data_IF_469717849457
#
_entry.id   IF_469717849457
#
_cell.length_a   1.000
_cell.length_b   1.000
_cell.length_c   1.000
_cell.angle_alpha   90.00
_cell.angle_beta   90.00
_cell.angle_gamma   90.00
#
_symmetry.space_group_name_H-M   'P 1'
#
loop_
_entity.id
_entity.type
_entity.pdbx_description
1 polymer ?
#
# COMPACT_ATOMS: atom_id res chain seq x y z
N UNK A 1 -70.31 13.33 -21.01
CA UNK A 1 -69.31 13.86 -19.86
C UNK A 1 -67.99 12.91 -20.17
N UNK A 2 -66.82 13.14 -21.08
CA UNK A 2 -65.84 12.11 -21.11
C UNK A 2 -64.82 12.49 -20.11
N UNK A 3 -64.12 11.34 -19.09
CA UNK A 3 -63.32 11.18 -17.89
C UNK A 3 -62.03 11.30 -19.16
N UNK A 4 -60.84 11.53 -18.58
CA UNK A 4 -59.60 11.91 -18.86
C UNK A 4 -58.82 10.83 -18.43
N UNK A 5 -57.98 9.44 -19.32
CA UNK A 5 -56.97 8.63 -18.99
C UNK A 5 -56.18 9.17 -18.41
N UNK A 6 -55.85 8.39 -17.30
CA UNK A 6 -54.72 8.85 -16.34
C UNK A 6 -53.40 8.55 -17.75
N UNK A 7 -52.57 9.53 -17.63
CA UNK A 7 -51.10 9.98 -17.90
C UNK A 7 -50.38 8.66 -17.40
N UNK A 8 -49.83 8.31 -18.65
CA UNK A 8 -48.50 7.69 -18.14
C UNK A 8 -47.63 8.46 -17.65
N UNK A 9 -46.93 8.78 -16.40
CA UNK A 9 -45.86 9.29 -16.20
C UNK A 9 -44.64 8.52 -16.62
N UNK A 10 -43.98 8.88 -17.18
CA UNK A 10 -42.83 8.42 -17.97
C UNK A 10 -41.53 8.43 -16.84
N UNK A 11 -41.54 7.41 -16.43
CA UNK A 11 -40.40 7.46 -15.07
C UNK A 11 -39.02 8.37 -15.83
N UNK A 12 -38.81 9.30 -14.98
CA UNK A 12 -37.92 10.14 -15.04
C UNK A 12 -36.36 9.31 -15.35
N UNK A 13 -35.51 9.05 -16.24
CA UNK A 13 -34.69 8.56 -16.61
C UNK A 13 -33.27 8.78 -15.68
N UNK A 14 -32.95 8.26 -14.83
CA UNK A 14 -32.00 8.41 -13.63
C UNK A 14 -30.64 8.88 -14.38
N UNK A 15 -30.07 9.75 -13.80
CA UNK A 15 -29.19 10.52 -14.03
C UNK A 15 -28.14 9.35 -14.37
N UNK A 16 -27.74 9.76 -15.86
CA UNK A 16 -26.26 8.92 -15.96
C UNK A 16 -24.94 9.12 -15.52
N UNK A 17 -24.55 8.35 -14.78
CA UNK A 17 -23.04 8.63 -13.93
C UNK A 17 -22.16 8.44 -15.22
N UNK A 18 -21.04 9.36 -15.21
CA UNK A 18 -20.00 9.47 -16.30
C UNK A 18 -18.97 8.93 -14.74
N UNK A 19 -18.18 7.73 -15.28
CA UNK A 19 -16.98 7.53 -14.77
C UNK A 19 -16.24 7.92 -15.43
N UNK A 20 -14.64 8.30 -15.15
CA UNK A 20 -13.41 8.17 -15.57
C UNK A 20 -12.67 7.06 -15.27
N UNK A 21 -12.84 6.26 -16.00
CA UNK A 21 -12.13 4.39 -16.20
C UNK A 21 -10.36 4.68 -15.60
N UNK A 22 -9.98 5.91 -16.15
CA UNK A 22 -8.22 5.83 -16.19
C UNK A 22 -8.22 6.80 -14.51
N UNK A 23 -9.19 7.53 -14.18
CA UNK A 23 -8.79 7.88 -12.54
C UNK A 23 -9.17 6.72 -11.34
N UNK A 24 -9.91 5.99 -11.87
CA UNK A 24 -10.15 4.68 -10.92
C UNK A 24 -9.75 3.78 -10.72
N UNK A 25 -9.12 3.60 -12.09
CA UNK A 25 -8.31 2.68 -12.17
C UNK A 25 -6.37 2.85 -10.88
N UNK A 26 -6.51 4.41 -11.58
CA UNK A 26 -5.36 4.65 -10.71
C UNK A 26 -5.43 4.84 -9.12
N UNK A 27 -6.53 5.05 -8.70
CA UNK A 27 -7.22 5.42 -7.09
C UNK A 27 -7.01 3.90 -6.81
N UNK A 28 -7.64 2.83 -7.42
CA UNK A 28 -7.86 1.58 -7.28
C UNK A 28 -5.93 1.15 -6.99
N UNK A 29 -4.81 1.02 -8.26
CA UNK A 29 -3.47 1.21 -7.47
C UNK A 29 -2.65 1.89 -6.68
N UNK A 30 -2.94 2.75 -6.04
CA UNK A 30 -2.66 3.40 -5.25
C UNK A 30 -3.08 2.84 -3.90
N UNK A 31 -4.66 2.31 -3.82
CA UNK A 31 -4.93 1.64 -2.70
C UNK A 31 -4.61 0.22 -2.61
N UNK A 32 -4.02 -0.54 -3.31
CA UNK A 32 -3.57 -1.86 -3.34
C UNK A 32 -2.10 -1.29 -2.42
N UNK A 33 -1.19 -0.42 -3.41
CA UNK A 33 -0.05 -0.12 -2.66
C UNK A 33 0.31 0.04 -1.83
N UNK A 34 -0.70 1.00 -1.29
CA UNK A 34 -0.66 1.11 -0.16
C UNK A 34 -1.27 -0.05 1.11
N UNK A 35 -1.99 -0.83 0.62
CA UNK A 35 -2.34 -1.85 1.11
C UNK A 35 -1.24 -3.07 1.92
N UNK A 36 -0.41 -3.09 0.54
CA UNK A 36 0.51 -3.70 0.74
C UNK A 36 1.82 -3.55 1.83
N UNK A 37 1.93 -1.99 1.44
CA UNK A 37 3.12 -1.19 1.98
C UNK A 37 2.62 -1.90 3.84
N UNK A 38 1.48 -1.18 4.51
CA UNK A 38 1.09 -1.74 5.78
C UNK A 38 1.13 -3.30 6.20
N UNK A 39 0.73 -3.69 5.43
CA UNK A 39 1.39 -5.40 5.88
C UNK A 39 3.03 -5.26 5.92
N UNK A 40 3.51 -5.08 4.90
CA UNK A 40 4.73 -4.92 5.03
C UNK A 40 5.78 -4.15 6.07
N UNK A 41 4.62 -3.02 6.30
CA UNK A 41 5.47 -2.85 7.84
C UNK A 41 5.19 -3.81 9.35
N UNK A 42 4.08 -4.24 9.19
CA UNK A 42 3.24 -4.75 10.20
C UNK A 42 4.37 -5.74 10.42
N UNK A 43 4.72 -6.81 9.45
CA UNK A 43 5.64 -7.88 9.46
C UNK A 43 6.78 -7.26 9.61
N UNK A 44 7.44 -6.29 9.41
CA UNK A 44 9.24 -5.44 10.40
C UNK A 44 8.61 -4.78 11.71
N UNK A 45 7.99 -4.72 11.80
CA UNK A 45 7.55 -4.09 13.31
C UNK A 45 7.21 -5.86 14.20
N UNK A 46 6.79 -6.21 13.54
CA UNK A 46 6.95 -7.54 14.28
C UNK A 46 7.95 -8.55 14.72
N UNK A 47 8.69 -8.23 13.69
CA UNK A 47 10.29 -8.67 13.31
C UNK A 47 11.10 -8.21 14.44
N UNK A 48 10.93 -6.72 14.75
CA UNK A 48 11.72 -6.14 15.19
C UNK A 48 11.34 -6.57 16.65
N UNK A 49 9.88 -6.50 17.04
CA UNK A 49 9.30 -6.59 18.50
C UNK A 49 9.77 -8.41 19.44
N UNK A 50 9.86 -9.02 18.60
CA UNK A 50 10.58 -10.39 18.73
C UNK A 50 11.77 -10.32 18.65
N UNK A 51 12.48 -9.23 18.08
CA UNK A 51 14.02 -9.74 18.54
C UNK A 51 14.44 -9.12 19.52
N UNK A 52 13.29 -8.07 19.67
CA UNK A 52 13.30 -7.45 21.49
C UNK A 52 13.14 -8.34 23.11
N UNK A 53 11.82 -9.25 22.19
CA UNK A 53 11.42 -9.88 23.05
C UNK A 53 12.17 -10.99 23.55
N UNK A 54 13.09 -11.93 22.76
CA UNK A 54 13.55 -12.87 23.10
C UNK A 54 14.87 -12.88 23.30
N UNK A 55 15.33 -11.40 23.45
CA UNK A 55 16.93 -10.79 24.09
C UNK A 55 17.59 -11.26 23.14
N UNK A 56 17.17 -11.62 21.13
CA UNK A 56 18.73 -12.06 20.50
C UNK A 56 19.09 -10.63 19.87
N UNK A 57 18.48 -9.56 20.24
CA UNK A 57 19.13 -8.49 20.05
C UNK A 57 20.54 -7.86 20.58
N UNK A 58 21.01 -9.09 21.83
CA UNK A 58 21.99 -8.39 22.55
C UNK A 58 23.27 -9.42 21.85
N UNK A 59 22.80 -10.49 20.68
CA UNK A 59 24.05 -11.27 20.29
C UNK A 59 24.41 -10.29 18.68
N UNK A 60 25.95 -10.62 17.93
CA UNK A 60 25.98 -10.36 16.68
C UNK A 60 25.06 -10.74 15.88
N UNK A 61 24.62 -11.63 15.89
CA UNK A 61 24.06 -12.18 14.73
C UNK A 61 22.35 -11.49 15.02
N UNK A 62 21.63 -11.10 16.25
CA UNK A 62 20.48 -10.37 16.54
C UNK A 62 20.71 -8.70 15.89
N UNK A 63 21.82 -8.40 15.95
CA UNK A 63 22.36 -6.71 15.99
C UNK A 63 21.91 -6.98 14.06
N UNK A 64 22.77 -8.02 13.83
CA UNK A 64 22.71 -7.62 12.16
C UNK A 64 21.38 -7.88 11.64
N UNK A 65 20.64 -8.60 12.22
CA UNK A 65 19.03 -8.75 11.84
C UNK A 65 18.41 -7.26 11.98
N UNK A 66 18.44 -6.44 13.49
CA UNK A 66 18.17 -5.31 14.18
C UNK A 66 18.34 -4.25 12.89
N UNK A 67 19.82 -4.38 12.28
CA UNK A 67 20.28 -3.55 11.37
C UNK A 67 18.77 -3.60 10.15
N UNK A 68 18.96 -4.83 9.64
CA UNK A 68 18.23 -4.82 8.33
C UNK A 68 16.86 -4.95 8.22
N UNK A 69 16.31 -4.75 9.59
CA UNK A 69 14.72 -4.76 10.21
C UNK A 69 14.98 -3.01 10.09
N UNK A 70 15.62 -2.42 10.50
CA UNK A 70 15.70 -0.79 11.10
C UNK A 70 15.87 -0.45 8.90
N UNK A 71 16.80 -1.11 8.50
CA UNK A 71 16.87 -0.53 6.69
C UNK A 71 15.61 -0.10 6.46
N UNK A 72 15.14 -1.88 6.42
CA UNK A 72 13.31 -2.32 6.16
C UNK A 72 12.69 -0.99 6.52
N UNK A 73 12.62 -0.43 7.45
CA UNK A 73 11.75 0.20 8.02
C UNK A 73 12.14 1.64 7.02
N UNK A 74 13.45 2.39 7.20
CA UNK A 74 13.57 3.12 6.17
C UNK A 74 12.86 3.31 4.93
N UNK A 75 13.09 2.10 4.30
CA UNK A 75 12.51 2.19 3.17
C UNK A 75 11.14 2.10 2.96
N UNK A 76 10.26 1.60 4.20
CA UNK A 76 9.04 2.15 3.98
C UNK A 76 8.30 3.37 4.35
N UNK A 77 9.08 3.91 5.31
CA UNK A 77 8.99 5.44 5.31
C UNK A 77 9.58 6.23 4.05
N UNK A 78 10.41 5.77 3.16
CA UNK A 78 10.44 6.29 1.81
C UNK A 78 8.99 5.92 0.88
N UNK A 79 8.52 4.69 0.84
CA UNK A 79 7.77 3.96 0.15
C UNK A 79 6.19 4.91 0.71
N UNK A 80 6.24 5.52 1.55
CA UNK A 80 4.87 6.00 2.60
C UNK A 80 4.89 7.27 1.85
N UNK A 81 6.35 8.22 1.93
CA UNK A 81 6.42 9.39 0.97
C UNK A 81 6.02 9.21 -0.55
N UNK A 82 6.77 8.61 -1.17
CA UNK A 82 6.23 8.42 -2.63
C UNK A 82 4.59 8.26 -2.64
N UNK A 83 4.13 7.19 -1.93
CA UNK A 83 2.88 6.76 -2.46
C UNK A 83 1.57 8.32 -1.90
N UNK A 84 2.19 9.32 -0.63
CA UNK A 84 1.57 10.55 -0.46
C UNK A 84 1.49 11.35 -1.77
N UNK A 85 2.79 11.56 -2.20
CA UNK A 85 3.16 12.27 -3.77
C UNK A 85 2.31 12.30 -4.35
N UNK A 86 2.05 10.39 -4.89
CA UNK A 86 1.14 10.06 -6.13
C UNK A 86 -0.24 10.72 -5.65
N UNK A 87 -0.73 10.50 -4.73
CA UNK A 87 -2.04 10.94 -4.11
C UNK A 87 -2.27 12.59 -4.11
N UNK A 88 -1.53 13.17 -4.09
CA UNK A 88 -1.52 14.67 -3.88
C UNK A 88 -1.42 15.00 -5.96
N UNK A 89 -0.80 13.99 -6.70
CA UNK A 89 -0.73 14.58 -7.59
C UNK A 89 -2.22 14.95 -8.63
N UNK A 90 -2.29 15.93 -9.33
CA UNK A 90 -3.17 16.23 -10.43
C UNK A 90 -3.71 14.84 -11.32
N UNK A 91 -4.81 15.29 -11.58
CA UNK A 91 -5.66 14.24 -12.18
C UNK A 91 -4.81 13.98 -14.08
N UNK A 92 -4.54 15.14 -14.06
CA UNK A 92 -3.91 15.71 -15.86
C UNK A 92 -2.74 15.19 -15.39
N UNK A 93 -1.58 14.94 -14.61
CA UNK A 93 -0.49 14.69 -14.40
C UNK A 93 -0.54 12.90 -13.88
N UNK A 94 -1.45 12.77 -13.99
CA UNK A 94 -1.31 10.74 -13.85
C UNK A 94 0.11 10.09 -14.36
N UNK A 95 0.50 10.50 -15.29
CA UNK A 95 1.65 9.98 -16.17
C UNK A 95 2.97 10.19 -15.76
N UNK A 96 2.77 11.08 -14.81
CA UNK A 96 4.04 11.79 -13.92
C UNK A 96 4.20 10.50 -12.36
N UNK A 97 3.00 9.91 -12.27
CA UNK A 97 3.38 8.72 -11.08
C UNK A 97 4.16 7.60 -11.29
N UNK A 98 4.31 7.00 -12.42
CA UNK A 98 5.02 6.08 -13.04
C UNK A 98 6.08 5.42 -12.45
N UNK A 99 6.96 6.87 -12.46
CA UNK A 99 8.67 6.73 -11.97
C UNK A 99 8.25 6.73 -10.50
N UNK A 100 7.39 7.47 -9.41
CA UNK A 100 7.09 7.11 -8.36
C UNK A 100 6.91 5.75 -7.84
N UNK A 101 5.98 5.10 -8.67
CA UNK A 101 5.53 3.79 -8.67
C UNK A 101 6.38 2.79 -8.93
N UNK A 102 7.49 2.68 -9.76
CA UNK A 102 8.38 2.25 -9.97
C UNK A 102 9.28 2.13 -8.99
N UNK A 103 9.76 3.13 -8.81
CA UNK A 103 10.49 3.49 -7.31
C UNK A 103 10.10 2.79 -6.25
N UNK A 104 8.48 2.90 -6.03
CA UNK A 104 8.50 2.55 -4.82
C UNK A 104 7.77 1.09 -4.28
N UNK A 105 7.88 0.50 -5.80
CA UNK A 105 7.56 -0.90 -5.90
C UNK A 105 9.09 -1.86 -5.41
N UNK A 106 9.92 -1.26 -5.99
CA UNK A 106 11.70 -1.35 -5.83
C UNK A 106 11.86 -1.42 -4.51
N UNK A 107 11.35 -0.15 -3.79
CA UNK A 107 11.56 -0.31 -2.51
C UNK A 107 10.74 -1.39 -1.67
N UNK A 108 9.62 -1.32 -1.91
CA UNK A 108 9.11 -2.79 -1.51
C UNK A 108 9.18 -4.38 -1.55
N UNK A 109 10.03 -4.35 -2.65
CA UNK A 109 10.29 -5.52 -3.21
C UNK A 109 12.45 -6.18 -2.18
N UNK A 110 12.79 -4.98 -1.90
CA UNK A 110 13.76 -5.21 -1.20
C UNK A 110 13.76 -5.67 0.16
N UNK A 111 12.47 -4.57 0.59
CA UNK A 111 12.36 -4.76 2.13
C UNK A 111 11.39 -5.96 2.63
N UNK A 112 10.71 -6.33 1.21
CA UNK A 112 9.89 -7.88 1.82
C UNK A 112 11.35 -8.78 1.80
N UNK A 113 12.61 -9.02 0.85
CA UNK A 113 13.49 -10.01 0.99
C UNK A 113 14.10 -9.95 2.30
N UNK A 114 14.27 -8.48 2.95
CA UNK A 114 15.17 -8.21 3.98
C UNK A 114 14.27 -8.98 5.09
N UNK A 115 12.93 -8.27 5.17
CA UNK A 115 12.02 -8.90 6.28
C UNK A 115 11.93 -10.36 6.09
N UNK A 116 11.74 -10.83 4.94
CA UNK A 116 11.24 -12.14 5.25
C UNK A 116 13.08 -13.00 5.45
N UNK A 117 14.14 -12.70 4.95
CA UNK A 117 15.29 -13.42 5.70
C UNK A 117 15.15 -13.33 6.95
N UNK A 118 14.70 -12.49 7.80
CA UNK A 118 14.98 -12.04 9.05
C UNK A 118 13.99 -12.77 9.86
N UNK A 119 13.07 -13.17 9.08
CA UNK A 119 11.66 -13.72 9.50
C UNK A 119 12.42 -15.63 9.53
N UNK A 120 12.84 -15.85 8.34
CA UNK A 120 13.62 -17.25 8.52
C UNK A 120 14.45 -17.30 9.60
N UNK A 121 15.05 -16.21 9.81
CA UNK A 121 15.94 -16.68 11.23
C UNK A 121 15.44 -16.55 12.41
N UNK A 122 14.67 -15.48 13.01
CA UNK A 122 13.94 -15.74 14.17
C UNK A 122 12.71 -16.82 13.97
N UNK A 123 12.67 -17.60 12.96
CA UNK A 123 11.88 -18.61 13.59
C UNK A 123 12.98 -20.17 13.79
N UNK A 124 13.78 -19.80 12.80
CA UNK A 124 14.96 -21.02 13.56
C UNK A 124 15.49 -21.01 14.85
N UNK A 125 15.52 -19.98 15.80
CA UNK A 125 15.54 -19.79 17.19
C UNK A 125 14.90 -19.92 17.95
N UNK A 126 14.40 -20.72 17.88
CA UNK A 126 13.16 -21.10 18.85
C UNK A 126 13.02 -22.41 19.32
#
# INVERSE_FOLDING_TARGET
>A
MPSPLPRSRRAAASPSTVVDLAQARESRRLRELQARCRGVDEVNRRGLSRLFQSGLIFTRQGARLGRDLLLAHQHLLRVADLLARIGELPAEEAGDADPLYAEAQSLLARTTELTARTGLVLARGR
#
